data_IF_100973602622
#
_entry.id   IF_100973602622
#
_cell.length_a   1.000
_cell.length_b   1.000
_cell.length_c   1.000
_cell.angle_alpha   90.00
_cell.angle_beta   90.00
_cell.angle_gamma   90.00
#
_symmetry.space_group_name_H-M   'P 1'
#
loop_
_entity.id
_entity.type
_entity.pdbx_description
1 polymer ?
#
# COMPACT_ATOMS: atom_id res chain seq x y z
N UNK A 1 -16.41 -18.69 -10.90
CA UNK A 1 -16.47 -18.18 -8.73
C UNK A 1 -16.72 -19.28 -8.23
N UNK A 2 -16.43 -18.78 -6.73
CA UNK A 2 -17.05 -19.78 -6.02
C UNK A 2 -17.15 -18.80 -4.88
N UNK A 3 -18.21 -18.35 -4.56
CA UNK A 3 -18.85 -17.00 -4.31
C UNK A 3 -18.88 -17.73 -2.56
N UNK A 4 -18.59 -18.79 -2.37
CA UNK A 4 -18.64 -18.88 -1.13
C UNK A 4 -17.24 -18.77 -0.28
N UNK A 5 -15.87 -18.46 -0.79
CA UNK A 5 -14.69 -18.21 -0.11
C UNK A 5 -14.72 -16.62 -0.06
N UNK A 6 -15.72 -16.04 -0.54
CA UNK A 6 -15.98 -14.34 -0.40
C UNK A 6 -15.90 -14.02 1.03
N UNK A 7 -16.79 -15.24 1.93
CA UNK A 7 -16.99 -15.35 3.02
C UNK A 7 -15.95 -15.18 4.18
N UNK A 8 -14.74 -16.23 3.49
CA UNK A 8 -14.03 -16.76 4.56
C UNK A 8 -13.22 -15.49 5.18
N UNK A 9 -12.85 -14.99 6.25
CA UNK A 9 -12.38 -13.83 6.96
C UNK A 9 -10.84 -14.06 6.40
N UNK A 10 -10.42 -14.67 6.36
CA UNK A 10 -8.59 -15.62 5.78
C UNK A 10 -8.70 -15.81 4.64
N UNK A 11 -9.37 -15.42 3.65
CA UNK A 11 -9.47 -14.56 2.30
C UNK A 11 -9.26 -13.70 2.02
N UNK A 12 -10.09 -12.81 2.54
CA UNK A 12 -10.06 -11.11 2.94
C UNK A 12 -8.68 -10.59 3.29
N UNK A 13 -8.54 -11.49 4.43
CA UNK A 13 -6.99 -10.65 4.87
C UNK A 13 -5.95 -10.98 3.73
N UNK A 14 -5.89 -12.49 2.98
CA UNK A 14 -5.03 -12.17 1.64
C UNK A 14 -5.44 -10.96 0.63
N UNK A 15 -6.31 -10.76 0.47
CA UNK A 15 -6.77 -9.93 -0.67
C UNK A 15 -6.32 -8.71 -0.13
N UNK A 16 -6.16 -8.14 1.36
CA UNK A 16 -5.78 -7.32 1.63
C UNK A 16 -3.96 -7.11 1.82
N UNK A 17 -3.85 -7.64 2.12
CA UNK A 17 -1.86 -8.25 2.14
C UNK A 17 -1.41 -8.11 0.81
N UNK A 18 -2.21 -9.17 -0.36
CA UNK A 18 -1.77 -9.08 -1.81
C UNK A 18 -2.06 -7.31 -1.98
N UNK A 19 -3.14 -6.62 -2.03
CA UNK A 19 -3.41 -5.34 -2.25
C UNK A 19 -2.26 -4.21 -1.55
N UNK A 20 -1.75 -4.39 -0.50
CA UNK A 20 -0.80 -3.95 0.10
C UNK A 20 0.63 -3.98 -1.02
N UNK A 21 0.77 -5.43 -0.72
CA UNK A 21 2.16 -5.95 -1.69
C UNK A 21 2.18 -5.23 -2.96
N UNK A 22 1.76 -5.45 -3.61
CA UNK A 22 1.12 -5.15 -5.38
C UNK A 22 1.90 -3.17 -5.12
N UNK A 23 0.85 -2.33 -4.46
CA UNK A 23 0.50 -0.70 -4.74
C UNK A 23 2.20 -0.39 -3.85
N UNK A 24 2.36 -1.24 -2.69
CA UNK A 24 4.00 -0.85 -1.96
C UNK A 24 5.14 -1.14 -2.84
N UNK A 25 5.27 -1.88 -3.89
CA UNK A 25 5.77 -2.17 -4.72
C UNK A 25 5.87 -1.63 -5.93
N UNK A 26 4.52 -1.35 -6.40
CA UNK A 26 4.18 -0.01 -7.56
C UNK A 26 4.56 1.26 -7.23
N UNK A 27 3.95 1.27 -5.70
CA UNK A 27 4.44 3.25 -5.97
C UNK A 27 6.29 3.30 -5.45
N UNK A 28 6.96 2.27 -5.01
CA UNK A 28 8.36 2.27 -4.78
C UNK A 28 9.10 2.34 -6.37
N UNK A 29 8.75 1.70 -7.48
CA UNK A 29 9.14 1.04 -8.79
C UNK A 29 8.95 2.89 -9.39
N UNK A 30 7.71 2.90 -9.51
CA UNK A 30 6.89 3.87 -10.68
C UNK A 30 6.32 4.68 -10.32
N UNK A 31 5.99 5.17 -8.53
CA UNK A 31 5.55 6.69 -8.42
C UNK A 31 4.24 6.68 -8.73
N UNK A 32 3.29 5.39 -9.08
CA UNK A 32 1.88 5.43 -9.84
C UNK A 32 0.86 4.72 -9.26
N UNK A 33 0.16 5.02 -8.62
CA UNK A 33 -1.14 4.38 -8.02
C UNK A 33 -1.66 3.51 -8.72
N UNK A 34 -1.82 1.85 -8.67
CA UNK A 34 -2.63 1.00 -9.71
C UNK A 34 -4.73 1.31 -9.17
N UNK A 35 -5.44 1.14 -10.07
CA UNK A 35 -6.71 1.19 -9.74
C UNK A 35 -6.95 -0.42 -8.96
N UNK A 36 -8.39 -0.20 -8.20
CA UNK A 36 -8.77 -1.56 -7.98
C UNK A 36 -8.75 -2.66 -8.85
N UNK A 37 -9.05 -2.32 -10.11
CA UNK A 37 -9.30 -3.21 -11.15
C UNK A 37 -8.04 -3.70 -11.92
N UNK A 38 -7.22 -2.85 -11.54
CA UNK A 38 -5.35 -3.44 -12.16
C UNK A 38 -4.96 -4.37 -10.73
N UNK A 39 -5.52 -3.99 -9.70
CA UNK A 39 -5.38 -5.12 -8.76
C UNK A 39 -6.11 -6.38 -8.80
N UNK A 40 -6.94 -6.25 -8.91
CA UNK A 40 -8.00 -7.82 -8.99
C UNK A 40 -8.53 -7.46 -8.15
N UNK A 41 -8.69 -6.81 -7.09
CA UNK A 41 -9.96 -6.71 -5.38
C UNK A 41 -10.57 -5.59 -5.40
N UNK A 42 -11.36 -5.71 -4.99
CA UNK A 42 -12.88 -5.05 -3.99
C UNK A 42 -12.54 -3.88 -3.84
N UNK A 43 -12.89 -2.86 -4.04
CA UNK A 43 -12.40 -1.21 -3.54
C UNK A 43 -12.47 -1.24 -2.31
N UNK A 44 -12.72 -1.98 -1.57
CA UNK A 44 -12.73 -1.92 0.12
C UNK A 44 -11.41 -2.42 0.60
N UNK A 45 -11.47 -3.86 -0.47
CA UNK A 45 -9.84 -4.38 -0.36
C UNK A 45 -8.32 -3.61 -0.56
N UNK A 46 -8.59 -2.64 -1.30
CA UNK A 46 -7.95 -1.86 -1.91
C UNK A 46 -7.27 -0.53 -1.14
N UNK A 47 -7.97 -0.34 -0.60
CA UNK A 47 -8.35 0.41 0.16
C UNK A 47 -7.74 0.08 1.78
N UNK A 48 -8.07 -0.95 2.33
CA UNK A 48 -7.46 -1.27 3.56
C UNK A 48 -6.17 -1.12 3.02
N UNK A 49 -5.42 -2.06 2.06
CA UNK A 49 -4.55 -2.08 1.64
C UNK A 49 -3.58 -1.02 1.70
N UNK A 50 -4.02 -0.31 0.47
CA UNK A 50 -2.81 0.94 0.72
C UNK A 50 -2.99 2.11 2.11
N UNK A 51 -4.14 1.85 2.89
CA UNK A 51 -3.76 2.03 4.43
C UNK A 51 -2.94 1.41 4.84
N UNK A 52 -2.56 0.39 4.79
CA UNK A 52 -1.16 -0.23 5.61
C UNK A 52 0.12 0.19 4.78
N UNK A 53 0.01 0.28 3.72
CA UNK A 53 1.29 0.49 2.97
C UNK A 53 1.96 2.13 3.61
N UNK A 54 1.49 2.96 3.98
CA UNK A 54 3.00 3.91 4.74
C UNK A 54 3.20 2.93 6.22
N UNK A 55 2.48 1.76 6.84
CA UNK A 55 3.05 1.50 7.74
C UNK A 55 4.36 0.48 7.35
N UNK A 56 4.73 -0.06 6.27
CA UNK A 56 5.37 -0.70 5.61
C UNK A 56 6.99 0.35 4.95
N UNK A 57 6.47 1.98 4.52
CA UNK A 57 7.32 2.87 3.77
C UNK A 57 7.67 3.13 5.60
N UNK A 58 7.29 3.41 6.30
CA UNK A 58 7.91 3.40 7.79
C UNK A 58 9.00 2.68 8.60
N UNK A 59 9.17 1.66 7.76
CA UNK A 59 9.80 0.18 8.74
C UNK A 59 11.04 0.48 7.46
N UNK A 60 10.93 0.85 6.15
CA UNK A 60 12.28 1.34 5.13
C UNK A 60 12.56 2.78 5.70
N UNK A 61 12.10 3.29 5.98
CA UNK A 61 12.67 5.10 6.72
C UNK A 61 13.67 4.61 7.82
N UNK A 62 12.88 3.96 8.44
CA UNK A 62 13.76 3.33 9.65
C UNK A 62 15.06 2.68 9.09
N UNK A 63 14.87 1.77 8.51
CA UNK A 63 15.61 1.36 8.13
C UNK A 63 16.83 1.66 7.29
N UNK A 64 16.79 3.13 6.08
CA UNK A 64 17.47 4.26 5.61
C UNK A 64 18.26 4.62 6.68
N UNK A 65 17.30 5.32 7.72
CA UNK A 65 17.78 6.27 8.67
C UNK A 65 19.11 5.39 9.42
N UNK A 66 18.93 4.29 9.88
CA UNK A 66 20.01 3.38 10.57
C UNK A 66 21.00 3.29 9.59
N UNK A 67 21.26 3.18 8.39
CA UNK A 67 22.31 3.77 7.28
C UNK A 67 22.92 4.95 7.32
N UNK A 68 22.36 5.68 7.56
CA UNK A 68 22.64 7.39 7.44
C UNK A 68 22.38 7.39 6.34
N UNK A 69 21.71 7.35 5.53
CA UNK A 69 20.64 7.11 4.32
C UNK A 69 19.49 8.12 4.72
N UNK A 70 19.42 9.52 4.52
CA UNK A 70 18.97 10.62 4.58
C UNK A 70 17.95 10.86 3.14
N UNK A 71 18.82 10.79 2.12
CA UNK A 71 18.12 11.28 0.99
C UNK A 71 16.92 10.02 1.05
N UNK A 72 17.05 8.62 0.98
CA UNK A 72 16.39 7.73 1.08
C UNK A 72 14.63 8.07 1.89
N UNK A 73 15.15 8.27 3.14
CA UNK A 73 14.34 8.84 4.31
C UNK A 73 13.33 9.10 3.88
N UNK A 74 14.15 10.50 3.74
CA UNK A 74 13.20 11.85 2.77
C UNK A 74 12.28 11.48 2.18
N UNK A 75 13.02 11.27 0.70
CA UNK A 75 11.88 10.78 -0.46
C UNK A 75 10.58 9.73 -0.11
N UNK A 76 11.18 8.45 1.12
CA UNK A 76 9.84 7.92 1.39
C UNK A 76 8.78 8.16 2.46
N UNK A 77 9.61 9.88 3.00
CA UNK A 77 9.09 10.06 4.12
C UNK A 77 7.91 10.92 3.09
N UNK A 78 8.11 11.60 1.96
CA UNK A 78 6.96 12.39 0.97
C UNK A 78 6.20 11.37 0.77
N UNK A 79 6.57 10.57 0.34
CA UNK A 79 5.93 9.57 -0.25
C UNK A 79 4.73 9.00 0.18
N UNK A 80 5.05 9.00 1.83
CA UNK A 80 3.82 8.72 3.14
C UNK A 80 3.06 9.93 2.88
N UNK A 81 3.24 11.18 3.12
CA UNK A 81 2.82 11.99 2.93
C UNK A 81 1.41 12.29 1.83
N UNK A 82 2.22 12.30 0.80
CA UNK A 82 1.19 11.75 -0.44
C UNK A 82 0.30 11.01 -0.50
N UNK A 83 0.82 9.46 0.07
CA UNK A 83 -0.75 8.66 0.27
C UNK A 83 -1.59 9.05 1.35
N UNK A 84 -1.25 9.36 2.41
CA UNK A 84 -2.22 10.25 3.22
C UNK A 84 -3.10 11.58 2.66
N UNK A 85 -2.56 12.42 1.83
CA UNK A 85 -2.97 13.29 1.08
C UNK A 85 -4.08 12.41 0.19
N UNK A 86 -3.51 11.97 -0.58
CA UNK A 86 -5.00 11.05 -1.34
C UNK A 86 -5.64 10.13 -0.83
N UNK A 87 -5.63 9.97 -0.18
CA UNK A 87 -6.48 8.92 1.19
C UNK A 87 -7.47 10.13 2.07
N UNK A 88 -7.31 11.23 2.02
CA UNK A 88 -8.03 12.33 2.49
C UNK A 88 -9.36 13.03 1.43
N UNK A 89 -8.48 13.04 0.56
CA UNK A 89 -8.79 13.85 -0.30
C UNK A 89 -10.28 13.25 -0.92
N UNK A 90 -10.24 12.04 -0.65
CA UNK A 90 -10.79 10.75 -1.88
C UNK A 90 -10.46 11.41 -3.19
N UNK A 91 -9.52 12.32 -4.00
CA UNK A 91 -9.07 12.19 -5.15
C UNK A 91 -8.42 11.19 -6.02
#
# INVERSE_FOLDING_TARGET
TAPELEFFEEVKASQEEYAEALIFQTLLKEESYLTPEEVGVEPSRYLMGLGDVPGELRREVLTALKKGDIETAEELLDLMEDIYFNLVTCE
#
